data_IF_466117767115
#
_entry.id   IF_466117767115
#
_cell.length_a   1.000
_cell.length_b   1.000
_cell.length_c   1.000
_cell.angle_alpha   90.00
_cell.angle_beta   90.00
_cell.angle_gamma   90.00
#
_symmetry.space_group_name_H-M   'P 1'
#
loop_
_entity.id
_entity.type
_entity.pdbx_description
1 polymer ?
#
# COMPACT_ATOMS: atom_id res chain seq x y z
N UNK A 1 3.38 26.02 18.85
CA UNK A 1 4.23 25.11 19.16
C UNK A 1 4.36 24.42 18.27
N UNK A 2 5.95 24.82 17.99
CA UNK A 2 6.62 23.99 16.52
C UNK A 2 6.48 22.64 15.98
N UNK A 3 5.68 21.56 15.92
CA UNK A 3 5.67 20.29 15.52
C UNK A 3 6.52 20.23 13.81
N UNK A 4 7.95 19.92 13.98
CA UNK A 4 8.62 19.15 12.97
C UNK A 4 8.32 17.72 12.15
N UNK A 5 7.89 17.78 11.22
CA UNK A 5 7.92 16.70 10.22
C UNK A 5 7.76 16.83 8.83
N UNK A 6 8.91 16.11 8.08
CA UNK A 6 8.09 16.12 6.77
C UNK A 6 9.04 15.03 6.09
N UNK A 7 9.30 13.20 6.54
CA UNK A 7 10.14 11.88 6.45
C UNK A 7 9.60 11.96 5.18
N UNK A 8 10.89 12.73 4.37
CA UNK A 8 10.84 12.04 2.73
C UNK A 8 11.97 10.72 2.98
N UNK A 9 11.74 9.64 2.66
CA UNK A 9 12.94 8.37 2.71
C UNK A 9 13.13 8.16 1.23
N UNK A 10 14.74 8.54 1.11
CA UNK A 10 15.03 7.81 -0.35
C UNK A 10 15.58 6.45 -0.16
N UNK A 11 15.50 5.55 -0.37
CA UNK A 11 15.99 4.57 -0.12
C UNK A 11 17.62 3.99 -0.77
N UNK A 12 18.61 4.01 -0.33
CA UNK A 12 19.64 4.13 -0.95
C UNK A 12 20.48 2.57 -0.53
N UNK A 13 20.53 1.72 -1.71
CA UNK A 13 20.90 0.35 -1.90
C UNK A 13 21.96 0.65 -1.98
N UNK A 14 23.06 0.19 -0.74
CA UNK A 14 24.21 -0.21 -0.03
C UNK A 14 24.16 -1.89 -0.12
N UNK A 15 25.28 -2.43 -0.49
CA UNK A 15 25.20 -3.73 -0.95
C UNK A 15 25.46 -4.69 0.57
N UNK A 16 24.98 -3.98 2.07
CA UNK A 16 24.83 -5.22 2.64
C UNK A 16 23.38 -5.08 3.55
N UNK A 17 22.57 -3.87 3.71
CA UNK A 17 21.57 -3.72 4.14
C UNK A 17 20.86 -2.15 3.74
N UNK A 18 19.89 -2.10 3.64
CA UNK A 18 19.22 -1.16 2.81
C UNK A 18 18.65 0.40 4.12
N UNK A 19 19.15 1.17 3.70
CA UNK A 19 19.03 2.54 4.81
C UNK A 19 18.25 4.02 4.64
N UNK A 20 16.82 3.57 4.91
CA UNK A 20 16.14 4.85 4.68
C UNK A 20 17.23 6.28 5.25
N UNK A 21 16.14 7.39 4.77
CA UNK A 21 16.96 8.32 4.98
C UNK A 21 15.65 9.19 5.48
N UNK A 22 15.79 9.78 6.95
CA UNK A 22 14.85 10.80 7.16
C UNK A 22 15.43 12.24 6.94
N UNK A 23 14.66 12.90 5.95
CA UNK A 23 14.69 14.14 5.75
C UNK A 23 13.78 14.97 6.92
N UNK A 24 14.04 16.00 7.69
CA UNK A 24 13.82 16.97 8.67
C UNK A 24 13.16 18.25 7.87
N UNK A 25 11.82 18.95 8.19
CA UNK A 25 11.25 19.46 7.50
C UNK A 25 10.97 20.87 8.44
N UNK A 26 9.99 22.12 7.95
CA UNK A 26 9.67 22.94 8.93
C UNK A 26 8.58 23.61 7.77
N UNK A 27 7.49 24.47 8.31
CA UNK A 27 6.78 25.18 7.87
C UNK A 27 7.47 25.98 6.42
N UNK A 28 8.36 26.16 6.38
CA UNK A 28 9.37 26.52 5.42
C UNK A 28 9.22 25.86 3.93
N UNK A 29 9.50 23.96 4.25
CA UNK A 29 9.57 23.06 3.39
C UNK A 29 10.82 22.20 4.04
N UNK A 30 11.36 21.71 2.79
CA UNK A 30 12.38 20.08 3.80
C UNK A 30 14.03 20.85 3.66
N UNK A 31 14.35 20.73 4.41
CA UNK A 31 15.71 21.15 5.43
C UNK A 31 16.88 20.13 4.73
N UNK A 32 17.51 19.99 3.21
CA UNK A 32 18.65 19.37 3.10
C UNK A 32 19.73 18.98 3.94
N UNK A 33 20.19 20.38 4.88
CA UNK A 33 21.21 20.03 5.59
C UNK A 33 20.92 18.75 6.49
N UNK A 34 19.47 18.62 6.98
CA UNK A 34 19.37 17.64 8.22
C UNK A 34 18.58 16.45 7.85
N UNK A 35 19.53 15.76 7.57
CA UNK A 35 19.29 14.72 7.02
C UNK A 35 20.24 13.28 8.27
N UNK A 36 18.95 12.39 8.80
CA UNK A 36 18.65 11.61 9.67
C UNK A 36 18.99 9.84 8.78
N UNK A 37 19.93 9.61 8.90
CA UNK A 37 20.27 7.68 8.45
C UNK A 37 19.31 6.70 9.15
N UNK A 38 18.79 5.73 8.79
CA UNK A 38 18.07 4.69 9.50
C UNK A 38 18.73 3.60 9.09
N UNK A 39 18.86 2.48 10.10
CA UNK A 39 19.32 1.16 9.40
C UNK A 39 18.88 0.17 10.42
N UNK A 40 19.44 -1.33 10.50
CA UNK A 40 18.88 -1.74 11.56
C UNK A 40 19.96 -2.22 12.44
N UNK A 41 21.16 -0.84 12.65
CA UNK A 41 22.14 -0.66 13.35
C UNK A 41 21.49 0.33 14.21
N UNK A 42 19.88 1.04 13.61
CA UNK A 42 20.06 2.32 14.62
C UNK A 42 19.76 2.19 15.92
N UNK A 43 19.98 2.90 16.82
CA UNK A 43 19.21 2.74 18.19
C UNK A 43 17.83 3.05 18.19
N UNK A 44 17.19 1.67 18.72
CA UNK A 44 15.69 1.22 18.80
C UNK A 44 14.86 0.71 17.59
N UNK A 45 16.01 0.91 16.40
CA UNK A 45 15.44 -0.21 15.62
C UNK A 45 15.50 -1.70 15.63
N UNK A 46 14.88 -2.51 15.61
CA UNK A 46 14.86 -3.83 16.01
C UNK A 46 15.09 -4.92 14.84
N UNK A 47 15.45 -5.91 15.67
CA UNK A 47 16.52 -6.97 14.36
C UNK A 47 18.21 -6.98 14.76
N UNK A 48 18.39 -7.64 13.86
CA UNK A 48 19.83 -7.58 13.90
C UNK A 48 20.23 -7.41 11.84
N UNK A 49 20.97 -6.44 11.37
CA UNK A 49 21.15 -6.78 10.34
C UNK A 49 21.70 -7.84 9.59
N UNK A 50 21.64 -8.72 8.84
CA UNK A 50 21.74 -9.51 7.91
C UNK A 50 21.99 -9.04 5.73
N UNK A 51 22.61 -9.66 5.05
CA UNK A 51 22.80 -9.92 4.29
C UNK A 51 21.71 -10.26 3.39
N UNK A 52 21.07 -9.31 2.81
CA UNK A 52 20.04 -9.60 2.29
C UNK A 52 18.20 -8.91 2.61
N UNK A 53 18.52 -8.11 3.59
CA UNK A 53 17.07 -7.40 4.27
C UNK A 53 16.23 -6.92 3.51
N UNK A 54 17.11 -5.89 3.06
CA UNK A 54 16.15 -4.78 1.73
C UNK A 54 15.38 -4.02 2.58
N UNK A 55 15.94 -3.51 4.12
CA UNK A 55 15.12 -2.60 4.90
C UNK A 55 15.02 -1.36 4.24
N UNK A 56 14.03 -0.76 4.21
CA UNK A 56 13.45 0.20 3.67
C UNK A 56 12.81 0.04 2.17
N UNK A 57 12.71 -0.62 2.00
CA UNK A 57 12.00 -1.01 0.57
C UNK A 57 10.93 -0.43 0.09
N UNK A 58 9.74 -0.32 0.70
CA UNK A 58 8.49 -0.09 1.04
C UNK A 58 8.08 0.89 2.23
N UNK A 59 7.73 2.03 2.55
CA UNK A 59 8.02 2.76 3.07
C UNK A 59 6.65 3.66 3.05
N UNK A 60 6.32 3.77 4.83
CA UNK A 60 4.91 4.63 5.06
C UNK A 60 5.03 5.73 6.20
N UNK A 61 4.71 6.92 6.41
CA UNK A 61 5.02 7.73 7.27
C UNK A 61 3.38 8.25 7.74
N UNK A 62 3.38 8.66 9.44
CA UNK A 62 2.17 8.88 9.77
C UNK A 62 1.90 8.66 11.34
N UNK A 63 1.58 9.12 12.22
CA UNK A 63 0.89 9.10 13.83
C UNK A 63 0.48 7.95 13.66
N UNK A 64 1.28 6.79 14.15
CA UNK A 64 0.82 5.19 14.17
C UNK A 64 0.66 4.86 15.61
N UNK A 65 1.03 5.45 16.44
CA UNK A 65 0.71 5.39 17.81
C UNK A 65 -0.31 6.56 19.00
N UNK A 66 -0.23 7.79 17.89
CA UNK A 66 -1.35 8.43 18.40
C UNK A 66 -0.50 9.49 19.19
N UNK A 67 0.50 10.36 18.91
CA UNK A 67 1.65 10.37 20.49
C UNK A 67 1.40 12.45 19.64
N UNK A 68 1.20 12.66 18.34
CA UNK A 68 1.30 13.33 17.19
C UNK A 68 2.80 13.85 16.72
N UNK A 69 3.61 12.60 16.69
CA UNK A 69 4.80 12.66 16.51
C UNK A 69 4.51 11.61 15.50
N UNK A 70 5.45 11.68 13.79
CA UNK A 70 5.15 11.06 12.63
C UNK A 70 6.24 10.03 12.87
N UNK A 71 5.90 9.11 12.64
CA UNK A 71 6.70 7.32 12.52
C UNK A 71 6.90 7.05 11.40
N UNK A 72 7.56 6.21 11.40
CA UNK A 72 8.08 5.64 10.34
C UNK A 72 8.15 3.75 9.97
N UNK A 73 7.00 3.81 8.91
CA UNK A 73 6.85 1.90 8.79
C UNK A 73 7.80 1.02 7.92
N UNK A 74 8.64 0.54 7.85
CA UNK A 74 9.72 0.29 7.15
C UNK A 74 9.60 -1.01 6.86
N UNK A 75 9.45 -1.60 5.74
CA UNK A 75 9.51 -3.10 5.35
C UNK A 75 11.06 -3.42 5.03
N UNK A 76 10.99 -4.71 5.39
CA UNK A 76 12.28 -5.48 5.35
C UNK A 76 12.21 -7.03 4.59
N UNK A 77 11.80 -6.62 3.38
CA UNK A 77 11.66 -7.94 2.38
C UNK A 77 12.50 -8.86 2.48
N UNK A 78 13.53 -9.20 2.94
CA UNK A 78 14.37 -10.50 3.00
C UNK A 78 14.80 -10.37 4.14
N UNK A 79 14.09 -10.26 5.39
CA UNK A 79 14.85 -10.60 6.51
C UNK A 79 14.24 -11.57 7.30
N UNK A 80 15.40 -12.33 7.52
CA UNK A 80 14.81 -14.08 7.68
C UNK A 80 14.62 -14.47 9.24
N UNK A 81 13.21 -15.32 9.11
CA UNK A 81 12.48 -15.27 10.35
C UNK A 81 13.05 -16.39 11.52
N UNK A 82 14.04 -15.99 12.62
CA UNK A 82 14.57 -17.47 13.21
C UNK A 82 13.43 -18.34 13.03
N UNK A 83 14.62 -19.67 13.01
CA UNK A 83 13.42 -20.96 13.45
C UNK A 83 12.00 -21.04 12.30
N UNK A 84 12.21 -20.47 10.99
CA UNK A 84 11.13 -20.65 10.13
C UNK A 84 11.68 -20.86 8.73
N UNK A 85 11.08 -20.83 7.35
CA UNK A 85 11.46 -20.73 6.45
C UNK A 85 11.24 -19.38 5.58
N UNK A 86 10.15 -18.84 6.25
CA UNK A 86 9.48 -17.35 5.81
C UNK A 86 10.51 -16.44 5.70
N UNK A 87 10.50 -15.34 5.13
CA UNK A 87 11.26 -14.06 5.13
C UNK A 87 10.19 -13.07 4.97
N UNK A 88 11.27 -11.56 5.39
CA UNK A 88 9.96 -10.63 5.42
C UNK A 88 9.46 -10.22 7.36
N UNK A 89 9.76 -8.75 7.46
CA UNK A 89 9.70 -8.13 8.67
C UNK A 89 8.67 -6.90 8.17
N UNK A 90 8.26 -6.16 8.94
CA UNK A 90 7.44 -4.98 8.99
C UNK A 90 7.90 -3.93 10.64
N UNK A 91 8.79 -3.18 10.40
CA UNK A 91 9.22 -2.36 11.40
C UNK A 91 8.57 -1.04 11.68
N UNK A 92 8.25 -0.88 12.38
CA UNK A 92 7.54 0.59 12.84
C UNK A 92 8.92 1.41 13.77
N UNK A 93 8.71 2.68 13.74
CA UNK A 93 10.22 3.56 13.90
C UNK A 93 9.34 4.46 14.94
N UNK A 94 9.26 4.70 15.82
CA UNK A 94 8.22 5.58 16.39
C UNK A 94 9.39 6.78 16.94
N UNK A 95 8.09 7.84 16.37
CA UNK A 95 8.50 9.48 16.71
C UNK A 95 8.49 9.79 18.10
N UNK A 96 8.95 11.13 18.53
CA UNK A 96 9.65 11.82 17.83
C UNK A 96 11.07 11.44 17.12
N UNK A 97 11.83 11.60 16.14
CA UNK A 97 13.11 11.16 15.86
C UNK A 97 13.54 12.47 16.14
N UNK A 98 14.97 12.00 16.78
CA UNK A 98 16.23 13.00 17.07
C UNK A 98 17.86 12.99 16.08
N UNK A 99 18.88 13.33 16.45
CA UNK A 99 19.92 12.86 15.76
C UNK A 99 20.51 11.69 16.14
N UNK A 100 20.12 11.10 17.32
CA UNK A 100 20.26 9.46 17.45
C UNK A 100 19.50 8.71 16.92
N UNK A 101 17.85 9.23 16.24
CA UNK A 101 17.36 7.90 15.71
C UNK A 101 15.57 7.97 16.01
N UNK A 102 15.19 6.94 16.22
CA UNK A 102 13.40 7.25 15.95
C UNK A 102 13.75 6.71 18.14
N UNK A 103 12.36 7.30 18.92
CA UNK A 103 12.25 7.74 20.49
C UNK A 103 11.76 5.67 21.17
N UNK A 104 11.37 5.54 19.99
CA UNK A 104 11.40 3.60 20.28
C UNK A 104 11.34 2.77 18.79
N UNK A 105 11.10 1.58 19.04
CA UNK A 105 10.23 0.72 17.66
C UNK A 105 9.74 -0.60 18.20
N UNK A 106 9.48 -1.02 17.24
CA UNK A 106 8.76 -2.25 17.18
C UNK A 106 9.16 -2.82 15.90
N UNK A 107 8.55 -4.28 15.84
CA UNK A 107 7.95 -5.34 14.45
C UNK A 107 7.24 -6.06 15.05
N UNK A 108 7.19 -6.53 13.23
CA UNK A 108 6.09 -7.89 12.91
C UNK A 108 6.25 -8.85 12.12
N UNK A 109 6.31 -9.81 11.68
CA UNK A 109 6.87 -10.67 10.87
C UNK A 109 5.48 -11.70 10.68
N UNK A 110 5.95 -12.92 9.51
CA UNK A 110 5.09 -14.12 9.55
C UNK A 110 4.72 -14.71 10.94
N UNK A 111 5.56 -15.20 11.82
CA UNK A 111 5.36 -15.85 13.18
C UNK A 111 3.95 -14.68 13.89
N UNK A 112 3.55 -13.80 13.39
CA UNK A 112 2.59 -12.77 14.35
C UNK A 112 1.36 -12.95 13.71
N UNK A 113 1.01 -13.63 12.29
CA UNK A 113 -0.08 -13.62 11.77
C UNK A 113 -0.46 -14.63 10.89
N UNK A 114 -1.57 -15.09 11.72
CA UNK A 114 -2.09 -16.41 10.94
C UNK A 114 -2.80 -16.24 9.78
N UNK A 115 -2.52 -17.32 9.14
CA UNK A 115 -2.96 -17.60 7.46
C UNK A 115 -2.19 -16.80 5.95
N UNK A 116 -0.56 -16.11 6.82
CA UNK A 116 0.02 -15.84 5.56
C UNK A 116 1.54 -16.12 5.52
N UNK A 117 2.47 -16.97 4.72
CA UNK A 117 3.43 -16.71 4.82
C UNK A 117 4.75 -16.24 4.46
N UNK A 118 5.44 -16.37 3.75
CA UNK A 118 6.52 -14.78 3.88
C UNK A 118 5.71 -13.19 3.51
N UNK A 119 6.07 -12.89 4.96
CA UNK A 119 5.89 -11.07 5.05
C UNK A 119 6.59 -9.97 4.73
N UNK A 120 6.65 -10.64 2.82
CA UNK A 120 7.61 -9.84 2.30
C UNK A 120 7.08 -8.06 2.16
N UNK A 121 5.63 -7.99 2.07
CA UNK A 121 5.32 -6.52 2.34
C UNK A 121 5.52 -5.91 1.04
N UNK A 122 5.06 -6.10 -0.31
CA UNK A 122 5.03 -5.82 -1.10
C UNK A 122 4.37 -4.43 -1.77
N UNK A 123 3.59 -3.77 -0.69
CA UNK A 123 3.12 -2.91 -0.58
C UNK A 123 2.04 -2.53 0.81
N UNK A 124 2.25 -1.16 1.06
CA UNK A 124 2.04 -0.94 2.61
C UNK A 124 1.02 0.65 2.16
N UNK A 125 0.25 0.31 3.04
CA UNK A 125 -0.66 1.81 3.36
C UNK A 125 -1.26 1.83 4.78
N UNK A 126 -1.38 3.12 4.82
CA UNK A 126 -1.66 3.66 6.30
C UNK A 126 -2.93 4.39 5.86
N UNK A 127 -4.11 4.23 6.93
CA UNK A 127 -5.04 4.68 6.79
C UNK A 127 -5.93 4.31 8.10
N UNK A 128 -6.61 4.89 8.75
CA UNK A 128 -8.09 4.72 9.55
C UNK A 128 -8.86 3.96 9.78
N UNK A 129 -9.06 2.90 8.99
CA UNK A 129 -9.81 1.72 8.89
C UNK A 129 -11.57 1.10 9.73
N UNK A 130 -10.90 1.61 11.14
CA UNK A 130 -12.04 1.15 12.69
C UNK A 130 -12.22 2.11 13.36
N UNK A 131 -12.02 3.33 12.51
CA UNK A 131 -12.69 4.48 13.75
C UNK A 131 -12.32 4.90 14.94
N UNK A 132 -10.67 4.24 15.05
CA UNK A 132 -10.08 4.74 16.36
C UNK A 132 -8.91 6.06 15.99
N UNK A 133 -8.14 6.13 17.01
CA UNK A 133 -7.36 7.71 16.72
C UNK A 133 -5.76 7.05 16.32
N UNK A 134 -5.80 6.08 16.00
CA UNK A 134 -4.34 5.16 15.53
C UNK A 134 -4.35 5.21 14.24
N UNK A 135 -3.32 5.13 13.40
CA UNK A 135 -3.47 4.77 11.64
C UNK A 135 -3.17 3.26 12.22
N UNK A 136 -4.06 2.93 10.81
CA UNK A 136 -4.01 0.99 10.48
C UNK A 136 -2.61 0.88 9.72
N UNK A 137 -2.32 -0.26 9.56
CA UNK A 137 -1.58 -0.69 8.48
C UNK A 137 -2.34 -1.83 7.24
N UNK A 138 -2.27 -1.39 6.21
CA UNK A 138 -2.36 -2.67 5.19
C UNK A 138 -1.46 -2.93 4.74
N UNK A 139 -1.43 -4.40 4.49
CA UNK A 139 0.59 -4.85 3.88
C UNK A 139 -0.13 -5.69 3.03
N UNK A 140 0.80 -5.86 1.71
CA UNK A 140 0.14 -6.45 0.26
C UNK A 140 1.11 -7.61 0.43
N UNK A 141 1.01 -8.89 0.25
CA UNK A 141 1.66 -10.01 0.21
C UNK A 141 1.69 -10.83 -1.07
N UNK A 142 1.65 -9.86 -2.26
CA UNK A 142 1.41 -10.43 -3.37
C UNK A 142 1.87 -11.53 -3.94
N UNK A 143 3.28 -12.49 -3.34
CA UNK A 143 3.73 -13.42 -3.50
C UNK A 143 2.74 -14.76 -2.91
N UNK A 144 1.73 -14.52 -2.07
CA UNK A 144 1.07 -15.41 -1.02
C UNK A 144 0.50 -16.37 -1.56
N UNK A 145 0.71 -17.74 -1.55
CA UNK A 145 -0.21 -18.44 -2.19
C UNK A 145 -1.26 -19.05 -1.61
N UNK A 146 -2.39 -19.17 -2.23
CA UNK A 146 -3.73 -19.28 -2.03
C UNK A 146 -3.96 -20.54 -2.62
N UNK A 147 -4.56 -21.41 -1.83
CA UNK A 147 -4.99 -22.89 -2.28
C UNK A 147 -4.18 -23.81 -3.53
N UNK A 148 -4.59 -24.05 -4.47
CA UNK A 148 -3.10 -24.81 -5.15
C UNK A 148 -1.90 -23.55 -6.11
N UNK A 149 -2.06 -22.37 -5.64
CA UNK A 149 -2.44 -21.13 -7.04
C UNK A 149 -0.86 -20.16 -6.26
N UNK A 150 -0.11 -20.14 -7.07
CA UNK A 150 1.02 -19.60 -6.56
C UNK A 150 1.03 -17.81 -6.84
N UNK A 151 1.20 -16.97 -6.40
CA UNK A 151 1.20 -15.53 -6.18
C UNK A 151 0.28 -14.94 -6.39
N UNK A 152 -1.07 -16.16 -6.00
CA UNK A 152 -2.41 -15.53 -5.88
C UNK A 152 -2.65 -14.20 -5.38
N UNK A 153 -1.51 -14.11 -4.14
CA UNK A 153 -2.00 -12.93 -3.27
C UNK A 153 -2.10 -12.84 -1.96
N UNK A 154 -2.50 -11.56 -0.96
CA UNK A 154 -3.27 -11.82 0.33
C UNK A 154 -2.85 -9.92 0.58
N UNK A 155 -4.19 -9.64 1.25
CA UNK A 155 -3.39 -8.42 2.03
C UNK A 155 -3.68 -8.66 3.59
N UNK A 156 -2.82 -7.97 4.27
CA UNK A 156 -3.39 -8.34 5.94
C UNK A 156 -3.88 -6.73 6.66
N UNK A 157 -4.68 -6.47 7.35
CA UNK A 157 -4.50 -5.15 7.82
C UNK A 157 -4.16 -4.97 9.55
N UNK A 158 -3.64 -4.44 9.82
CA UNK A 158 -2.83 -4.55 11.30
C UNK A 158 -3.92 -3.45 12.10
N UNK A 159 -4.56 -3.26 12.67
CA UNK A 159 -5.04 -2.22 13.46
C UNK A 159 -3.79 -2.06 14.84
N UNK A 160 -3.85 -0.48 14.82
CA UNK A 160 -3.19 0.32 15.89
C UNK A 160 -3.69 0.33 17.16
N UNK A 161 -2.78 0.73 17.91
CA UNK A 161 -3.26 1.20 19.66
C UNK A 161 -2.65 2.47 19.92
N UNK A 162 -2.61 2.55 21.26
CA UNK A 162 -1.96 3.47 22.09
C UNK A 162 0.11 2.42 21.95
N UNK A 163 -0.06 1.55 21.96
CA UNK A 163 1.73 0.60 21.95
C UNK A 163 1.85 0.13 20.29
N UNK A 164 0.98 0.96 19.21
CA UNK A 164 1.06 0.36 18.36
C UNK A 164 0.27 -1.20 17.70
N UNK A 165 0.58 -1.33 16.91
CA UNK A 165 0.29 -2.90 16.19
C UNK A 165 -0.31 -3.73 17.25
N UNK A 166 -1.47 -3.97 16.77
CA UNK A 166 -1.90 -5.41 17.48
C UNK A 166 -1.60 -6.45 17.00
N UNK A 167 -1.17 -7.81 17.28
CA UNK A 167 -0.81 -8.75 16.69
C UNK A 167 -1.78 -9.75 16.47
N UNK A 168 -2.54 -9.70 17.79
CA UNK A 168 -3.63 -10.26 17.76
C UNK A 168 -4.95 -10.00 17.05
N UNK A 169 -5.22 -8.52 16.29
CA UNK A 169 -6.15 -8.10 15.52
C UNK A 169 -5.99 -7.73 13.98
N UNK A 170 -5.69 -8.86 13.29
CA UNK A 170 -5.09 -8.84 12.05
C UNK A 170 -6.42 -9.36 11.32
N UNK A 171 -6.82 -8.69 10.01
CA UNK A 171 -8.00 -8.93 8.89
C UNK A 171 -6.90 -9.55 7.90
N UNK A 172 -7.34 -10.65 7.33
CA UNK A 172 -6.57 -11.09 6.28
C UNK A 172 -7.47 -11.80 5.24
N UNK A 173 -7.39 -10.77 3.99
CA UNK A 173 -8.00 -10.92 2.85
C UNK A 173 -7.43 -11.50 1.33
N UNK A 174 -8.07 -12.25 0.69
CA UNK A 174 -7.51 -12.89 -0.70
C UNK A 174 -8.81 -13.10 -1.20
N UNK A 175 -8.63 -13.46 -2.95
CA UNK A 175 -9.97 -13.38 -3.54
C UNK A 175 -11.02 -14.87 -3.00
N UNK A 176 -10.37 -15.63 -2.75
CA UNK A 176 -11.10 -16.38 -1.69
C UNK A 176 -11.71 -16.25 -0.44
N UNK A 177 -11.63 -15.13 0.53
CA UNK A 177 -12.18 -14.97 1.03
C UNK A 177 -13.71 -14.77 1.26
N UNK A 178 -14.61 -15.12 2.02
CA UNK A 178 -16.29 -14.66 1.79
C UNK A 178 -15.94 -12.85 1.22
N UNK A 179 -17.11 -12.59 0.36
CA UNK A 179 -17.33 -11.07 0.23
C UNK A 179 -16.20 -10.96 -0.63
N UNK A 180 -14.55 -11.33 -0.83
CA UNK A 180 -14.25 -10.69 -1.94
C UNK A 180 -14.84 -11.25 -3.70
N UNK A 181 -14.61 -10.48 -4.87
CA UNK A 181 -15.28 -10.79 -5.52
C UNK A 181 -13.87 -11.66 -6.56
N UNK A 182 -14.11 -12.32 -7.63
CA UNK A 182 -13.48 -13.28 -8.51
C UNK A 182 -13.22 -14.66 -7.33
N UNK A 183 -12.26 -15.20 -7.91
CA UNK A 183 -11.58 -16.60 -7.41
C UNK A 183 -9.97 -16.32 -7.69
N UNK A 184 -9.00 -17.13 -6.64
CA UNK A 184 -7.82 -16.83 -6.64
C UNK A 184 -7.26 -17.31 -7.88
N UNK A 185 -6.42 -17.33 -8.86
CA UNK A 185 -5.19 -17.57 -10.06
C UNK A 185 -3.44 -17.50 -9.69
N UNK A 186 -3.04 -18.05 -10.12
CA UNK A 186 -1.85 -18.36 -10.36
C UNK A 186 -1.15 -16.70 -11.09
N UNK A 187 -0.32 -15.80 -10.34
CA UNK A 187 0.29 -15.11 -10.24
C UNK A 187 -0.88 -13.57 -10.72
N UNK A 188 -1.79 -13.33 -10.48
CA UNK A 188 -2.97 -12.53 -10.13
C UNK A 188 -2.04 -11.27 -9.08
N UNK A 189 -1.60 -11.39 -8.13
CA UNK A 189 -0.70 -10.61 -7.55
C UNK A 189 -1.86 -9.57 -6.76
N UNK A 190 -2.96 -10.05 -5.65
CA UNK A 190 -4.01 -9.57 -5.24
C UNK A 190 -2.62 -8.91 -4.07
N UNK A 191 -3.19 -7.64 -4.06
CA UNK A 191 -2.36 -6.44 -2.87
C UNK A 191 -1.28 -6.14 -3.55
N UNK A 192 -0.81 -6.34 -5.06
CA UNK A 192 0.18 -5.76 -5.51
C UNK A 192 0.66 -4.19 -4.74
N UNK A 193 -0.10 -3.43 -5.24
CA UNK A 193 -0.51 -2.43 -4.79
C UNK A 193 -1.60 -1.65 -3.67
N UNK A 194 -0.96 -0.76 -2.94
CA UNK A 194 -2.43 -0.27 -1.77
C UNK A 194 -2.36 1.05 -2.19
N UNK A 195 -3.52 1.47 -1.14
CA UNK A 195 -3.57 3.32 -1.11
C UNK A 195 -4.91 3.06 -0.41
N UNK A 196 -5.10 3.95 0.38
CA UNK A 196 -6.01 4.15 1.33
C UNK A 196 -6.43 5.86 1.26
N UNK A 197 -7.84 6.05 1.92
CA UNK A 197 -8.70 7.50 1.81
C UNK A 197 -9.94 7.07 1.91
N UNK A 198 -10.85 8.23 2.81
CA UNK A 198 -12.19 7.88 3.21
C UNK A 198 -12.74 8.05 1.40
N UNK A 199 -13.43 7.10 0.29
CA UNK A 199 -13.86 7.21 -0.38
C UNK A 199 -15.46 7.18 -1.02
N UNK A 200 -15.97 6.75 0.27
CA UNK A 200 -17.26 7.13 0.19
C UNK A 200 -17.82 8.05 0.80
N UNK A 201 -17.01 8.76 1.99
CA UNK A 201 -17.57 10.09 2.84
C UNK A 201 -18.25 9.77 3.77
N UNK A 202 -17.66 8.11 4.61
CA UNK A 202 -18.49 8.10 5.82
C UNK A 202 -17.68 8.48 7.37
N UNK A 203 -15.84 9.16 6.84
CA UNK A 203 -15.33 9.95 8.03
C UNK A 203 -14.46 8.70 8.40
N UNK A 204 -13.91 7.14 7.65
CA UNK A 204 -13.50 5.85 8.05
C UNK A 204 -12.77 6.01 6.83
N UNK A 205 -11.02 5.51 6.79
CA UNK A 205 -10.86 5.42 5.27
C UNK A 205 -10.79 4.08 4.44
N UNK A 206 -11.25 3.76 3.85
CA UNK A 206 -11.61 2.58 2.98
C UNK A 206 -10.01 2.32 2.03
N UNK A 207 -9.92 1.23 1.51
CA UNK A 207 -8.43 0.34 0.94
C UNK A 207 -8.62 -0.21 -0.75
N UNK A 208 -8.10 0.63 -1.31
CA UNK A 208 -8.04 0.50 -2.78
C UNK A 208 -6.94 -0.81 -3.10
N UNK A 209 -7.43 -2.12 -3.52
CA UNK A 209 -6.08 -3.10 -3.62
C UNK A 209 -6.18 -3.25 -5.79
N UNK A 210 -5.07 -3.22 -6.22
CA UNK A 210 -4.38 -3.60 -7.19
C UNK A 210 -4.12 -4.97 -7.08
N UNK A 211 -4.41 -5.81 -8.49
CA UNK A 211 -3.94 -6.80 -9.10
C UNK A 211 -3.23 -6.83 -10.37
N UNK A 212 -2.04 -6.58 -10.83
CA UNK A 212 -1.80 -5.78 -11.73
C UNK A 212 -1.58 -7.40 -13.21
N UNK A 213 -2.22 -8.22 -13.21
CA UNK A 213 -2.10 -9.80 -13.43
C UNK A 213 -3.50 -10.26 -13.46
N UNK A 214 -3.81 -10.11 -13.04
CA UNK A 214 -6.10 -10.57 -12.86
C UNK A 214 -5.47 -10.92 -14.58
N UNK A 215 -6.50 -11.93 -14.78
CA UNK A 215 -6.97 -12.18 -15.77
C UNK A 215 -8.57 -11.99 -16.30
N UNK A 216 -8.84 -10.96 -16.93
CA UNK A 216 -10.08 -10.89 -17.34
C UNK A 216 -10.42 -11.54 -18.58
N UNK A 217 -11.17 -12.80 -17.84
CA UNK A 217 -11.75 -13.26 -19.45
C UNK A 217 -10.46 -14.10 -20.03
N UNK A 218 -10.27 -13.94 -21.16
CA UNK A 218 -9.23 -14.65 -21.60
C UNK A 218 -7.83 -13.79 -21.95
N UNK A 219 -8.10 -12.68 -21.68
CA UNK A 219 -6.61 -10.86 -21.14
C UNK A 219 -5.79 -11.20 -20.24
N UNK A 220 -4.66 -12.19 -20.54
CA UNK A 220 -4.26 -12.24 -19.09
C UNK A 220 -3.43 -10.99 -19.46
N UNK A 221 -3.12 -11.19 -17.51
CA UNK A 221 -2.44 -9.55 -17.65
C UNK A 221 -3.01 -8.49 -17.60
N UNK A 222 -4.43 -8.54 -18.33
CA UNK A 222 -5.34 -6.92 -17.78
C UNK A 222 -5.58 -5.94 -16.76
N UNK A 223 -5.44 -7.05 -15.64
CA UNK A 223 -5.44 -6.77 -14.31
C UNK A 223 -6.93 -5.84 -14.14
N UNK A 224 -6.89 -5.54 -12.84
CA UNK A 224 -8.02 -5.01 -11.71
C UNK A 224 -7.38 -4.42 -10.79
N UNK A 225 -9.10 -3.79 -10.29
CA UNK A 225 -8.66 -3.27 -8.87
C UNK A 225 -9.69 -3.67 -7.81
N UNK A 226 -9.80 -3.74 -6.88
CA UNK A 226 -10.99 -3.85 -5.51
C UNK A 226 -10.84 -2.96 -4.43
N UNK A 227 -11.90 -2.14 -4.65
CA UNK A 227 -12.41 -1.51 -3.21
C UNK A 227 -12.44 -2.05 -2.11
N UNK A 228 -11.89 -2.00 -1.18
CA UNK A 228 -13.13 -2.34 0.45
C UNK A 228 -13.24 -1.30 1.34
N UNK A 229 -14.31 -1.14 2.28
CA UNK A 229 -14.77 -0.25 2.91
C UNK A 229 -14.08 -0.09 4.20
N UNK A 230 -14.15 0.82 5.04
CA UNK A 230 -13.75 0.45 6.66
C UNK A 230 -14.81 0.70 6.86
N UNK A 231 -14.98 0.54 8.15
CA UNK A 231 -16.42 0.97 9.11
C UNK A 231 -16.11 1.19 10.32
N UNK A 232 -17.00 2.01 10.86
CA UNK A 232 -17.39 2.73 12.22
C UNK A 232 -17.49 1.51 13.07
N UNK A 233 -18.07 0.61 12.92
CA UNK A 233 -18.25 -0.50 14.03
C UNK A 233 -17.52 -1.78 13.86
N UNK A 234 -16.11 -1.51 13.42
CA UNK A 234 -15.35 -2.23 13.44
C UNK A 234 -14.33 -3.16 12.09
N UNK A 235 -13.40 -2.10 11.54
CA UNK A 235 -12.25 -2.50 10.41
C UNK A 235 -12.99 -2.53 9.23
N UNK A 236 -12.23 -2.95 8.64
CA UNK A 236 -12.31 -2.56 6.73
C UNK A 236 -13.32 -4.09 6.19
N UNK A 237 -14.08 -3.97 6.13
CA UNK A 237 -14.94 -5.29 5.19
C UNK A 237 -14.91 -5.12 3.35
N UNK A 238 -14.84 -6.51 3.43
CA UNK A 238 -15.09 -7.26 2.06
C UNK A 238 -16.39 -6.93 1.62
N UNK A 239 -17.41 -7.09 2.26
CA UNK A 239 -19.14 -6.79 2.42
C UNK A 239 -19.17 -5.31 1.94
N UNK A 240 -19.64 -5.47 0.44
CA UNK A 240 -19.67 -4.44 -0.65
C UNK A 240 -18.70 -3.92 -1.14
N UNK A 241 -17.57 -4.60 -1.27
CA UNK A 241 -16.67 -4.48 -2.50
C UNK A 241 -16.96 -3.90 -3.85
N UNK A 242 -16.02 -3.28 -4.58
CA UNK A 242 -15.99 -2.54 -5.59
C UNK A 242 -15.13 -3.46 -6.55
N UNK A 243 -15.16 -4.16 -6.99
CA UNK A 243 -14.40 -5.10 -8.29
C UNK A 243 -14.48 -3.61 -9.43
N UNK A 244 -13.25 -3.51 -10.07
CA UNK A 244 -13.00 -3.03 -11.20
C UNK A 244 -11.88 -3.08 -12.28
N UNK A 245 -12.43 -3.80 -13.02
CA UNK A 245 -11.33 -3.72 -14.23
C UNK A 245 -12.22 -2.89 -15.33
N UNK A 246 -11.67 -3.22 -16.79
CA UNK A 246 -11.88 -2.44 -17.96
C UNK A 246 -13.42 -3.46 -19.11
N UNK A 247 -13.28 -4.02 -18.19
CA UNK A 247 -14.72 -5.20 -18.97
C UNK A 247 -16.17 -4.37 -17.80
N UNK A 248 -15.92 -3.97 -16.84
CA UNK A 248 -16.76 -3.20 -16.39
C UNK A 248 -17.32 -2.65 -16.69
N UNK A 249 -18.86 -1.92 -16.67
CA UNK A 249 -19.60 -1.28 -17.70
C UNK A 249 -19.61 0.26 -17.08
N UNK A 250 -19.22 1.08 -17.51
CA UNK A 250 -18.96 2.28 -17.38
C UNK A 250 -17.67 2.75 -16.71
N UNK A 251 -16.32 1.63 -16.95
CA UNK A 251 -14.97 1.33 -17.06
C UNK A 251 -15.05 2.39 -18.71
N UNK A 252 -13.96 3.04 -18.55
CA UNK A 252 -13.26 3.83 -20.07
C UNK A 252 -12.30 2.36 -20.17
N UNK A 253 -12.45 2.14 -21.34
CA UNK A 253 -11.09 1.36 -22.19
C UNK A 253 -11.70 0.22 -22.81
N UNK A 254 -10.53 -0.60 -23.20
CA UNK A 254 -11.13 -2.02 -23.46
C UNK A 254 -9.97 -2.76 -22.84
N UNK A 255 -10.28 -4.14 -22.65
CA UNK A 255 -9.70 -5.18 -21.84
C UNK A 255 -8.77 -5.58 -22.84
N UNK A 256 -7.56 -5.63 -22.60
CA UNK A 256 -6.62 -6.49 -23.39
C UNK A 256 -5.49 -6.97 -22.60
N UNK A 257 -4.78 -8.15 -23.22
CA UNK A 257 -3.46 -8.69 -22.58
C UNK A 257 -2.35 -7.85 -22.46
N UNK A 258 -1.68 -7.35 -21.06
CA UNK A 258 -0.54 -7.23 -20.29
C UNK A 258 -1.10 -5.66 -20.56
N UNK A 259 -2.22 -4.83 -20.28
CA UNK A 259 -2.83 -3.04 -20.00
C UNK A 259 -2.27 -3.20 -18.37
N UNK A 260 -2.24 -4.12 -17.39
CA UNK A 260 -2.35 -4.25 -15.99
C UNK A 260 -2.71 -2.80 -15.45
N UNK A 261 -4.43 -3.38 -15.57
CA UNK A 261 -4.42 -2.36 -14.74
C UNK A 261 -4.59 -2.46 -13.01
N UNK A 262 -4.69 -1.41 -12.62
CA UNK A 262 -4.13 -2.14 -10.96
C UNK A 262 -2.59 -1.94 -10.68
N UNK A 263 -1.91 -2.02 -11.57
CA UNK A 263 -0.72 -2.08 -11.99
C UNK A 263 0.32 -0.93 -10.49
N UNK A 264 -0.28 -0.15 -10.35
CA UNK A 264 -0.47 0.81 -9.28
C UNK A 264 -1.83 1.69 -8.84
N UNK A 265 -2.00 1.78 -7.62
CA UNK A 265 -3.34 2.39 -7.28
C UNK A 265 -2.91 3.48 -6.14
N UNK A 266 -3.80 4.44 -6.07
CA UNK A 266 -3.42 5.67 -5.15
C UNK A 266 -4.49 6.64 -5.04
N UNK A 267 -4.82 7.43 -3.58
CA UNK A 267 -5.73 7.82 -3.14
C UNK A 267 -5.69 9.59 -3.30
N UNK A 268 -6.84 10.15 -4.07
CA UNK A 268 -6.69 11.92 -3.90
C UNK A 268 -7.90 12.57 -3.83
N UNK A 269 -8.43 13.40 -3.35
CA UNK A 269 -9.89 14.37 -3.47
C UNK A 269 -9.73 14.80 -4.93
N UNK A 270 -9.86 14.20 -6.27
CA UNK A 270 -9.23 14.89 -7.18
C UNK A 270 -10.03 16.39 -7.77
N UNK A 271 -11.42 16.67 -6.77
CA UNK A 271 -11.98 17.35 -7.46
C UNK A 271 -12.84 18.54 -6.16
N UNK A 272 -12.34 18.29 -4.72
CA UNK A 272 -12.23 18.90 -4.20
C UNK A 272 -13.76 18.74 -3.24
N UNK A 273 -14.14 18.10 -3.42
CA UNK A 273 -15.62 17.63 -2.54
C UNK A 273 -15.27 17.01 -1.22
N UNK A 274 -14.10 16.49 -0.95
CA UNK A 274 -14.32 16.52 0.51
C UNK A 274 -13.57 14.71 0.49
N UNK A 275 -14.39 14.06 -0.22
CA UNK A 275 -14.39 12.44 -0.56
C UNK A 275 -12.74 12.07 -1.19
N UNK A 276 -11.43 11.32 -1.11
CA UNK A 276 -10.91 11.18 -2.01
C UNK A 276 -11.41 9.69 -3.26
N UNK A 277 -10.54 10.53 -4.18
CA UNK A 277 -10.58 9.07 -5.14
C UNK A 277 -9.66 8.25 -5.47
N UNK A 278 -10.03 7.15 -5.38
CA UNK A 278 -9.45 6.28 -5.68
C UNK A 278 -8.83 6.35 -7.33
N UNK A 279 -7.37 6.17 -7.20
CA UNK A 279 -6.74 6.45 -8.81
C UNK A 279 -5.90 4.39 -9.11
N UNK A 280 -6.41 4.24 -10.67
CA UNK A 280 -5.64 2.82 -10.67
C UNK A 280 -5.11 3.29 -12.12
N UNK A 281 -3.99 3.12 -11.79
CA UNK A 281 -2.56 2.90 -13.42
C UNK A 281 -3.28 1.76 -14.32
N UNK A 282 -2.81 1.58 -15.36
CA UNK A 282 -2.87 0.75 -16.24
C UNK A 282 -1.80 1.16 -17.26
N UNK A 283 -0.36 1.10 -17.13
CA UNK A 283 0.91 1.62 -17.52
C UNK A 283 0.85 0.93 -18.99
N UNK A 284 0.33 -0.33 -18.80
CA UNK A 284 0.70 -1.33 -20.25
C UNK A 284 -0.45 -0.61 -21.25
N UNK A 285 -1.29 -0.17 -20.97
CA UNK A 285 -2.65 0.40 -22.04
C UNK A 285 -2.02 1.07 -22.83
N UNK A 286 -1.30 1.16 -24.16
CA UNK A 286 -0.81 2.05 -25.16
C UNK A 286 0.10 2.56 -24.38
N UNK A 287 0.27 3.36 -24.17
CA UNK A 287 1.26 4.76 -23.55
C UNK A 287 1.30 4.81 -22.24
N UNK A 288 -0.26 4.10 -21.59
CA UNK A 288 -0.40 4.37 -19.77
C UNK A 288 -1.39 5.24 -19.80
N UNK A 289 -2.65 4.72 -18.97
CA UNK A 289 -3.88 5.54 -18.47
C UNK A 289 -3.63 5.77 -17.25
N UNK A 290 -4.83 6.30 -16.62
CA UNK A 290 -5.04 6.35 -15.28
C UNK A 290 -6.50 6.47 -14.64
N UNK A 291 -7.20 5.95 -14.38
CA UNK A 291 -8.44 5.83 -14.35
C UNK A 291 -9.06 6.41 -12.65
N UNK A 292 -9.69 7.35 -12.89
CA UNK A 292 -10.00 8.45 -11.33
C UNK A 292 -11.60 7.98 -11.54
N UNK A 293 -11.88 7.44 -10.23
CA UNK A 293 -13.09 6.65 -9.90
C UNK A 293 -13.49 7.13 -8.98
N UNK A 294 -15.13 7.09 -8.99
CA UNK A 294 -16.00 7.34 -7.62
C UNK A 294 -16.92 6.04 -6.97
N UNK A 295 -16.98 5.64 -6.01
CA UNK A 295 -17.46 4.44 -4.85
C UNK A 295 -18.15 4.88 -4.22
N UNK A 296 -19.07 4.01 -4.10
CA UNK A 296 -19.93 3.44 -2.35
C UNK A 296 -20.08 1.92 -2.16
N UNK A 297 -19.98 1.83 -1.12
CA UNK A 297 -20.34 0.17 -0.98
C UNK A 297 -21.60 -0.20 -1.83
N UNK A 298 -21.21 -1.13 -2.73
CA UNK A 298 -21.15 -1.91 -3.35
C UNK A 298 -21.72 -1.19 -5.01
N UNK A 299 -21.47 -0.17 -5.34
CA UNK A 299 -21.64 0.67 -6.66
C UNK A 299 -20.30 1.54 -6.73
N UNK A 300 -19.62 1.32 -8.58
CA UNK A 300 -19.30 2.15 -8.91
C UNK A 300 -20.14 3.54 -9.50
N UNK A 301 -20.19 4.39 -8.55
CA UNK A 301 -20.66 5.71 -9.32
C UNK A 301 -20.55 6.39 -10.56
N UNK A 302 -18.36 6.34 -10.92
CA UNK A 302 -18.05 6.93 -11.96
C UNK A 302 -17.03 6.64 -12.13
N UNK A 303 -16.26 6.24 -13.46
CA UNK A 303 -15.42 6.33 -13.80
C UNK A 303 -14.15 7.22 -14.90
N UNK A 304 -13.76 8.04 -15.02
CA UNK A 304 -12.65 8.53 -15.34
C UNK A 304 -11.23 8.23 -16.50
N UNK A 305 -11.21 7.65 -17.65
CA UNK A 305 -9.70 7.41 -17.81
C UNK A 305 -9.19 8.49 -18.10
N UNK A 306 -7.86 8.74 -18.48
CA UNK A 306 -7.09 9.74 -18.48
C UNK A 306 -5.65 9.19 -19.28
N UNK A 307 -5.17 9.61 -20.23
CA UNK A 307 -4.47 9.67 -20.84
C UNK A 307 -3.06 10.68 -20.68
N UNK A 308 -1.87 10.44 -21.10
CA UNK A 308 -0.88 11.87 -21.22
C UNK A 308 -1.33 13.10 -22.49
N UNK A 309 -2.40 12.83 -23.59
CA UNK A 309 -2.74 13.46 -24.51
C UNK A 309 -4.04 14.32 -23.67
N UNK A 310 -4.69 13.38 -23.05
CA UNK A 310 -5.80 14.33 -22.59
C UNK A 310 -4.92 15.57 -21.40
N UNK A 311 -4.32 15.34 -21.11
CA UNK A 311 -3.34 16.66 -19.80
C UNK A 311 -2.89 18.03 -20.96
N UNK A 312 -2.86 17.62 -22.22
CA UNK A 312 -1.91 18.48 -23.31
C UNK A 312 -1.17 18.59 -22.88
N UNK A 313 -0.43 17.01 -22.56
CA UNK A 313 1.11 16.69 -22.82
C UNK A 313 1.23 16.56 -24.64
N UNK A 314 2.39 15.83 -24.73
CA UNK A 314 2.38 14.63 -25.80
C UNK A 314 1.70 13.90 -25.89
N UNK A 315 1.20 13.04 -26.85
CA UNK A 315 0.25 11.87 -27.44
C UNK A 315 0.86 10.04 -26.16
N UNK A 316 2.02 10.50 -25.69
CA UNK A 316 2.70 9.44 -25.43
C UNK A 316 3.25 8.88 -26.38
N UNK A 317 4.91 8.50 -26.61
CA UNK A 317 5.26 7.51 -27.59
C UNK A 317 4.68 5.51 -26.68
N UNK A 318 4.96 4.41 -27.85
CA UNK A 318 5.43 3.51 -27.80
C UNK A 318 5.99 3.14 -26.70
N UNK A 319 5.97 2.84 -25.19
CA UNK A 319 7.23 2.82 -24.17
C UNK A 319 7.28 3.22 -22.84
N UNK A 320 6.08 4.84 -23.14
CA UNK A 320 5.78 5.19 -22.35
C UNK A 320 4.65 4.75 -21.54
N UNK A 321 4.75 5.02 -19.79
CA UNK A 321 3.95 3.87 -18.87
C UNK A 321 3.29 5.30 -17.77
N UNK A 322 2.35 6.00 -18.71
CA UNK A 322 1.52 7.17 -17.70
C UNK A 322 0.66 6.16 -16.89
N UNK A 323 0.74 6.57 -15.54
CA UNK A 323 0.07 5.71 -14.23
C UNK A 323 1.00 4.43 -13.65
N UNK A 324 2.35 4.38 -14.30
CA UNK A 324 3.40 3.48 -13.54
C UNK A 324 3.71 4.03 -11.77
N UNK A 325 3.09 5.31 -11.46
CA UNK A 325 3.48 5.86 -9.97
C UNK A 325 2.20 6.98 -10.12
N UNK A 326 1.54 6.60 -8.54
CA UNK A 326 0.43 7.26 -8.11
C UNK A 326 0.90 7.89 -7.12
N UNK A 327 0.34 8.67 -5.97
CA UNK A 327 0.44 9.12 -5.27
C UNK A 327 -0.38 7.86 -4.12
N UNK A 328 0.02 7.74 -3.31
CA UNK A 328 -0.03 6.83 -1.90
C UNK A 328 -0.82 7.45 -0.95
#
# INVERSE_FOLDING_TARGET
>A
MTGRSVAGATPCFSTVTGAPRVLFGSADGLRPDSVLWVDQDSPHAPGVPEEGDRFGEQLAVGDVDGDGAEDLVVTTLGEQISGSSDRGSIHTLFGPFDDAGPSDGSYIDSAHIDGIGEFSGSAVALGHFDEDLYLDLAVGVSDQKVGADGAAGSVAVLYAGEDGYHHDDVDVFHQDSPGVPGAPEEEDYFGASLAAGDFDGDGVDDLVIGMRSEAVGSATGSGAALVMFGNTTGGISAGGGVWIDQDVEGVPGVVATADHFGWTVGALDTDGDGRDEPLIGAPGNAAGTVTVVKVRPGELESATALAEGDLGWDDGERGDAFGISLPR
#
